data_IF_237833126110
#
_entry.id   IF_237833126110
#
_cell.length_a   1.000
_cell.length_b   1.000
_cell.length_c   1.000
_cell.angle_alpha   90.00
_cell.angle_beta   90.00
_cell.angle_gamma   90.00
#
_symmetry.space_group_name_H-M   'P 1'
#
loop_
_entity.id
_entity.type
_entity.pdbx_description
1 polymer ?
#
# COMPACT_ATOMS: atom_id res chain seq x y z
N UNK A 1 2.50 -13.86 7.47
CA UNK A 1 1.86 -13.01 7.81
C UNK A 1 0.88 -13.47 7.10
N UNK A 2 -0.60 -12.44 7.44
CA UNK A 2 -1.61 -13.05 5.96
C UNK A 2 -1.12 -12.23 4.69
N UNK A 3 -0.65 -11.40 5.00
CA UNK A 3 -0.37 -10.16 3.88
C UNK A 3 0.67 -10.76 2.62
N UNK A 4 1.31 -11.76 3.49
CA UNK A 4 2.59 -12.41 2.56
C UNK A 4 1.48 -13.50 1.64
N UNK A 5 0.35 -14.27 2.23
CA UNK A 5 0.10 -14.98 1.28
C UNK A 5 -1.10 -14.54 0.38
N UNK A 6 -1.39 -13.55 0.80
CA UNK A 6 -2.58 -12.39 0.34
C UNK A 6 -2.10 -11.36 -0.31
N UNK A 7 -0.85 -11.44 -0.95
CA UNK A 7 0.03 -10.35 -1.83
C UNK A 7 -1.30 -9.15 -2.56
N UNK A 8 -0.15 -8.13 -2.96
CA UNK A 8 -1.19 -7.30 -3.98
C UNK A 8 -1.49 -7.99 -5.51
N UNK A 9 -0.69 -9.23 -6.14
CA UNK A 9 -1.36 -9.92 -7.05
C UNK A 9 -2.29 -10.90 -6.87
N UNK A 10 -2.82 -11.39 -5.80
CA UNK A 10 -3.50 -12.53 -5.27
C UNK A 10 -5.01 -11.54 -5.30
N UNK A 11 -5.82 -12.16 -6.32
CA UNK A 11 -7.20 -11.62 -6.32
C UNK A 11 -8.10 -12.14 -5.23
N UNK A 12 -8.75 -10.89 -4.89
CA UNK A 12 -9.82 -11.28 -3.81
C UNK A 12 -11.06 -10.40 -4.13
N UNK A 13 -12.29 -11.10 -3.20
CA UNK A 13 -13.90 -10.27 -4.11
C UNK A 13 -13.51 -8.74 -3.01
N UNK A 14 -13.59 -8.48 -2.05
CA UNK A 14 -13.44 -6.69 -1.91
C UNK A 14 -11.05 -6.72 -1.70
N UNK A 15 -10.60 -6.33 -2.75
CA UNK A 15 -9.37 -6.16 -2.45
C UNK A 15 -8.28 -7.42 -2.80
N UNK A 16 -7.18 -6.91 -3.18
CA UNK A 16 -6.25 -5.80 -2.75
C UNK A 16 -6.86 -4.86 -3.81
N UNK A 17 -6.78 -3.30 -2.80
CA UNK A 17 -7.07 -2.27 -3.54
C UNK A 17 -6.58 -0.76 -2.62
N UNK A 18 -6.28 -0.11 -3.12
CA UNK A 18 -5.09 0.92 -2.61
C UNK A 18 -4.16 2.08 -4.10
N UNK A 19 -2.67 2.04 -2.86
CA UNK A 19 -1.56 2.60 -3.84
C UNK A 19 -0.75 1.53 -4.96
N UNK A 20 -0.01 1.39 -5.67
CA UNK A 20 1.16 1.41 -6.31
C UNK A 20 2.24 2.50 -5.90
N UNK A 21 3.68 2.60 -5.11
CA UNK A 21 3.98 3.84 -4.66
C UNK A 21 5.41 2.85 -5.05
N UNK A 22 6.47 3.93 -5.48
CA UNK A 22 7.77 3.82 -6.07
C UNK A 22 8.28 2.52 -6.53
N UNK A 23 6.96 2.99 -7.66
CA UNK A 23 6.60 1.89 -9.20
C UNK A 23 7.86 2.12 -10.34
N UNK A 24 7.84 0.79 -11.03
CA UNK A 24 8.53 1.53 -12.08
C UNK A 24 7.61 1.78 -13.08
N UNK A 25 7.92 1.72 -14.44
CA UNK A 25 7.00 2.67 -15.82
C UNK A 25 6.22 1.35 -16.31
N UNK A 26 7.17 -0.01 -16.14
CA UNK A 26 6.56 -1.06 -16.44
C UNK A 26 5.80 -2.01 -15.30
N UNK A 27 5.69 -1.32 -14.26
CA UNK A 27 5.59 -2.53 -12.85
C UNK A 27 6.28 -3.16 -12.76
N UNK A 28 7.89 -3.22 -13.42
CA UNK A 28 8.83 -4.37 -12.53
C UNK A 28 8.87 -4.39 -11.40
N UNK A 29 9.54 -3.16 -10.38
CA UNK A 29 9.24 -2.84 -9.22
C UNK A 29 8.39 -1.92 -8.88
N UNK A 30 7.57 -2.26 -7.53
CA UNK A 30 6.78 -1.55 -7.20
C UNK A 30 6.71 -1.83 -5.65
N UNK A 31 5.83 -0.97 -4.48
CA UNK A 31 5.78 -1.21 -3.05
C UNK A 31 4.06 -0.55 -3.26
N UNK A 32 3.50 -2.28 -2.88
CA UNK A 32 1.62 -1.78 -2.73
C UNK A 32 1.41 -1.94 -1.36
N UNK A 33 0.58 -0.70 -1.27
CA UNK A 33 0.26 -0.31 0.42
C UNK A 33 -1.35 0.00 0.09
N UNK A 34 -2.04 -1.41 0.53
CA UNK A 34 -3.44 -1.67 0.24
C UNK A 34 -4.26 -1.91 1.46
N UNK A 35 -6.07 -2.10 0.52
CA UNK A 35 -6.85 -2.90 2.23
C UNK A 35 -6.97 -4.28 1.48
N UNK A 36 -7.68 -4.77 1.94
CA UNK A 36 -8.61 -6.38 2.05
C UNK A 36 -9.65 -6.00 3.28
N UNK A 37 -10.97 -7.04 2.67
CA UNK A 37 -12.18 -6.47 3.46
C UNK A 37 -12.24 -8.12 3.22
N UNK A 38 -12.53 -8.22 4.49
CA UNK A 38 -12.80 -10.11 4.84
C UNK A 38 -14.27 -9.68 5.56
N UNK A 39 -15.19 -10.63 4.92
CA UNK A 39 -16.45 -11.01 6.20
C UNK A 39 -16.61 -11.96 6.83
N UNK A 40 -16.27 -11.62 8.44
CA UNK A 40 -16.48 -12.70 9.27
C UNK A 40 -17.74 -12.85 9.41
N UNK A 41 -18.48 -13.92 10.98
CA UNK A 41 -19.94 -14.43 10.92
C UNK A 41 -20.91 -13.19 11.38
N UNK A 42 -20.08 -12.14 11.84
CA UNK A 42 -21.17 -10.51 12.01
C UNK A 42 -20.80 -9.68 11.97
N UNK A 43 -19.21 -9.41 11.08
CA UNK A 43 -18.88 -8.18 11.28
C UNK A 43 -18.02 -8.14 10.16
N UNK A 44 -17.48 -7.39 9.65
CA UNK A 44 -16.33 -6.73 8.45
C UNK A 44 -15.11 -6.97 8.79
N UNK A 45 -13.95 -7.35 8.69
CA UNK A 45 -12.54 -7.06 8.94
C UNK A 45 -11.50 -6.79 7.84
N UNK A 46 -11.63 -5.33 8.53
CA UNK A 46 -10.37 -4.08 7.39
C UNK A 46 -8.55 -5.19 7.55
N UNK A 47 -7.94 -5.44 6.70
CA UNK A 47 -6.47 -5.93 6.85
C UNK A 47 -5.75 -4.74 6.03
N UNK A 48 -4.91 -4.20 6.62
CA UNK A 48 -3.70 -3.08 6.20
C UNK A 48 -2.42 -3.73 5.50
N UNK A 49 -2.16 -3.99 4.36
CA UNK A 49 -0.77 -4.26 3.65
C UNK A 49 -0.16 -3.29 3.64
N UNK A 50 1.48 -3.24 3.41
CA UNK A 50 2.30 -3.24 2.74
C UNK A 50 3.20 -4.45 2.20
N UNK A 51 3.21 -4.42 1.55
CA UNK A 51 3.76 -5.60 0.38
C UNK A 51 5.15 -5.01 -0.57
N UNK A 52 5.75 -5.22 -0.12
CA UNK A 52 7.38 -4.68 -0.81
C UNK A 52 8.00 -6.56 -1.29
N UNK A 53 7.51 -7.17 -1.60
CA UNK A 53 7.39 -8.33 -2.37
C UNK A 53 8.16 -8.05 -3.81
N UNK A 54 7.60 -7.35 -4.08
CA UNK A 54 8.53 -6.95 -5.83
C UNK A 54 8.97 -5.79 -5.58
N UNK A 55 9.32 -4.83 -4.30
CA UNK A 55 9.78 -3.54 -4.34
C UNK A 55 11.14 -3.20 -5.04
N UNK A 56 11.96 -4.25 -5.57
CA UNK A 56 12.99 -4.00 -5.66
C UNK A 56 13.43 -5.47 -6.68
N UNK A 57 14.30 -5.57 -7.59
CA UNK A 57 15.11 -6.22 -8.42
C UNK A 57 15.67 -7.05 -8.00
N UNK A 58 16.62 -6.04 -6.85
CA UNK A 58 17.90 -6.74 -6.16
C UNK A 58 17.07 -7.73 -4.76
N UNK A 59 17.85 -9.14 -4.90
CA UNK A 59 17.49 -10.35 -4.18
C UNK A 59 17.84 -9.98 -2.78
N UNK A 60 18.57 -9.13 -2.72
CA UNK A 60 19.82 -9.28 -1.40
C UNK A 60 18.94 -8.29 -0.11
N UNK A 61 18.01 -7.51 -0.80
CA UNK A 61 17.57 -6.65 0.12
C UNK A 61 16.28 -7.54 0.68
N UNK A 62 16.45 -7.01 2.15
CA UNK A 62 14.91 -7.71 2.59
C UNK A 62 13.40 -7.03 2.25
N UNK A 63 12.60 -7.97 1.61
CA UNK A 63 11.24 -7.88 1.16
C UNK A 63 10.13 -8.47 2.15
N UNK A 64 10.18 -8.25 3.54
CA UNK A 64 9.27 -8.58 4.42
C UNK A 64 7.90 -8.01 4.27
N UNK A 65 6.97 -8.52 3.56
CA UNK A 65 5.80 -7.63 3.69
C UNK A 65 5.12 -8.00 5.65
N UNK A 66 4.73 -6.13 5.48
CA UNK A 66 3.68 -5.86 6.74
C UNK A 66 2.15 -6.13 6.65
N UNK A 67 1.77 -6.43 7.29
CA UNK A 67 0.56 -5.92 7.77
C UNK A 67 -0.19 -5.68 9.43
N UNK A 68 -1.44 -4.94 8.57
CA UNK A 68 -1.95 -4.85 10.65
C UNK A 68 -3.52 -5.27 10.24
N UNK A 69 -4.44 -5.17 11.10
CA UNK A 69 -5.64 -5.14 11.35
C UNK A 69 -6.40 -3.86 11.54
N UNK A 70 -7.06 -3.27 10.97
CA UNK A 70 -7.58 -1.49 10.88
C UNK A 70 -9.16 -1.99 11.97
N UNK A 71 -8.91 -1.14 13.25
CA UNK A 71 -10.31 -1.14 13.71
C UNK A 71 -11.68 0.08 13.12
N UNK A 72 -11.97 -0.40 12.32
CA UNK A 72 -13.03 0.30 11.60
C UNK A 72 -14.46 -0.53 10.67
N UNK A 73 -14.88 0.27 10.95
CA UNK A 73 -16.40 -0.49 10.29
C UNK A 73 -16.41 0.28 9.13
N UNK A 74 -16.27 -0.57 7.67
CA UNK A 74 -16.46 -0.37 6.50
C UNK A 74 -17.87 -0.38 6.49
N UNK A 75 -18.69 -0.13 6.99
CA UNK A 75 -20.26 -0.25 6.78
C UNK A 75 -20.52 1.46 6.86
N UNK A 76 -19.89 1.78 8.10
CA UNK A 76 -20.47 3.29 8.67
C UNK A 76 -19.48 4.10 8.67
N UNK A 77 -18.49 3.86 7.96
CA UNK A 77 -16.86 4.78 8.52
C UNK A 77 -16.56 3.99 6.68
N UNK A 78 -15.70 5.50 5.91
CA UNK A 78 -14.93 5.31 4.66
C UNK A 78 -13.43 5.27 5.45
N UNK A 79 -13.27 4.18 4.45
CA UNK A 79 -11.44 3.89 4.44
C UNK A 79 -10.50 5.06 4.03
N UNK A 80 -9.29 5.85 4.90
CA UNK A 80 -8.86 6.45 4.42
C UNK A 80 -7.43 5.71 4.43
N UNK A 81 -6.53 6.43 3.41
CA UNK A 81 -5.49 5.66 3.41
C UNK A 81 -4.12 6.88 2.90
N UNK A 82 -3.61 7.71 3.54
CA UNK A 82 -2.15 8.79 3.90
C UNK A 82 -0.94 7.73 3.71
N UNK A 83 0.09 7.50 2.31
CA UNK A 83 1.37 7.47 2.84
C UNK A 83 2.25 8.37 2.25
N UNK A 84 3.39 8.49 2.82
CA UNK A 84 4.42 9.46 3.27
C UNK A 84 5.10 8.96 2.15
N UNK A 85 5.68 9.18 0.78
CA UNK A 85 7.33 8.63 0.19
C UNK A 85 8.16 9.17 -0.04
N UNK A 86 8.98 8.76 0.50
CA UNK A 86 10.72 9.71 0.86
C UNK A 86 11.69 8.74 -0.01
N UNK A 87 11.88 8.28 -0.87
CA UNK A 87 12.76 7.89 -1.84
C UNK A 87 13.05 6.41 -0.82
N UNK A 88 13.84 5.84 -0.27
CA UNK A 88 13.63 4.47 0.41
C UNK A 88 12.91 4.39 1.51
N UNK A 89 11.74 5.31 1.66
CA UNK A 89 10.72 5.00 3.39
C UNK A 89 9.78 5.13 2.70
N UNK A 90 8.84 4.33 2.85
CA UNK A 90 7.17 4.33 2.69
C UNK A 90 6.13 4.07 4.03
N UNK A 91 5.79 5.34 4.36
CA UNK A 91 5.36 5.21 5.64
C UNK A 91 3.89 5.90 5.75
N UNK A 92 2.74 4.33 6.16
CA UNK A 92 1.66 4.48 5.79
C UNK A 92 0.90 4.39 6.68
N UNK A 93 -0.49 5.17 6.21
CA UNK A 93 -1.31 5.31 7.77
C UNK A 93 -2.69 5.17 7.26
N UNK A 94 -3.58 3.82 8.00
CA UNK A 94 -4.75 3.64 7.59
C UNK A 94 -5.60 4.01 8.58
N UNK A 95 -7.14 4.48 7.94
CA UNK A 95 -8.17 4.59 8.82
C UNK A 95 -7.68 6.12 9.83
N UNK A 96 -7.28 6.84 9.06
CA UNK A 96 -7.07 8.39 10.11
C UNK A 96 -5.38 7.96 11.07
N UNK A 97 -5.08 6.88 10.72
CA UNK A 97 -3.47 6.61 11.61
C UNK A 97 -3.80 6.03 13.13
N UNK A 98 -4.87 4.91 12.93
CA UNK A 98 -5.76 3.72 13.72
C UNK A 98 -4.15 2.89 13.83
N UNK A 99 -4.05 2.64 12.51
CA UNK A 99 -2.73 1.76 11.88
C UNK A 99 -1.81 2.56 10.97
N UNK A 100 -0.40 2.11 11.78
CA UNK A 100 0.64 2.53 11.06
C UNK A 100 1.63 1.65 10.34
N UNK A 101 2.18 1.91 9.45
CA UNK A 101 3.02 0.94 8.58
C UNK A 101 4.23 1.47 8.56
N UNK A 102 5.26 1.30 8.84
CA UNK A 102 6.79 2.04 7.86
C UNK A 102 7.18 1.01 7.26
N UNK A 103 7.84 1.29 5.66
CA UNK A 103 8.77 -0.04 5.00
C UNK A 103 9.49 0.85 4.27
N UNK A 104 10.85 -0.39 4.68
CA UNK A 104 12.20 0.48 3.74
C UNK A 104 12.17 -0.38 2.50
N UNK A 105 12.31 0.40 1.28
CA UNK A 105 12.27 -0.03 -0.37
C UNK A 105 13.51 0.46 -0.52
N UNK A 106 14.11 -0.33 -1.22
CA UNK A 106 15.35 -0.09 -2.49
C UNK A 106 15.26 -0.50 -3.76
N UNK A 107 14.62 0.24 -4.70
CA UNK A 107 14.38 0.04 -6.29
C UNK A 107 15.34 0.15 -6.84
N UNK A 108 15.35 -0.34 -8.03
CA UNK A 108 16.53 -0.29 -9.01
C UNK A 108 16.61 0.50 -10.23
N UNK A 109 14.84 0.67 -10.58
CA UNK A 109 14.19 1.33 -11.61
C UNK A 109 13.58 2.12 -11.37
N UNK A 110 13.16 2.38 -10.20
CA UNK A 110 12.21 3.38 -9.69
C UNK A 110 12.65 4.19 -8.88
N UNK A 111 13.69 5.15 -9.14
CA UNK A 111 14.14 6.05 -8.66
C UNK A 111 14.67 7.16 -9.34
N UNK A 112 14.73 8.60 -9.01
CA UNK A 112 14.33 9.95 -9.61
C UNK A 112 13.20 9.71 -9.87
N UNK A 113 13.37 10.66 -11.12
CA UNK A 113 12.25 10.78 -12.33
C UNK A 113 11.58 9.43 -12.61
N UNK A 114 12.25 8.22 -12.46
CA UNK A 114 11.57 6.85 -12.95
C UNK A 114 10.47 6.34 -12.38
N UNK A 115 9.94 7.50 -11.13
CA UNK A 115 9.28 6.67 -10.01
C UNK A 115 7.79 7.29 -10.69
N UNK A 116 7.16 6.48 -10.10
CA UNK A 116 5.77 6.52 -10.65
C UNK A 116 4.92 5.96 -9.46
N UNK A 117 3.82 6.89 -9.16
CA UNK A 117 2.45 6.72 -8.43
C UNK A 117 1.46 5.90 -9.03
N UNK A 118 0.28 5.02 -8.69
CA UNK A 118 -0.63 4.86 -9.50
C UNK A 118 -1.57 3.87 -8.14
N UNK A 119 -2.90 4.46 -8.77
CA UNK A 119 -4.14 3.90 -8.07
C UNK A 119 -4.50 2.57 -8.43
N UNK A 120 -4.82 1.51 -7.60
CA UNK A 120 -4.77 0.37 -8.33
C UNK A 120 -6.37 -0.21 -7.44
N UNK A 121 -6.67 -1.47 -8.24
CA UNK A 121 -8.17 -2.26 -7.39
C UNK A 121 -7.85 -3.43 -8.39
N UNK A 122 -7.30 -4.89 -8.11
CA UNK A 122 -7.13 -6.15 -8.15
C UNK A 122 -8.05 -7.03 -7.46
N UNK A 123 -9.27 -6.35 -7.08
CA UNK A 123 -10.29 -7.27 -6.36
C UNK A 123 -11.41 -8.01 -7.91
N UNK A 124 -12.04 -8.29 -7.16
CA UNK A 124 -13.26 -8.73 -7.97
C UNK A 124 -14.54 -7.96 -8.45
N UNK A 125 -14.54 -7.35 -6.78
CA UNK A 125 -15.50 -6.06 -6.65
C UNK A 125 -14.62 -4.77 -6.86
N UNK A 126 -15.84 -3.92 -7.67
CA UNK A 126 -15.14 -2.55 -7.58
C UNK A 126 -15.64 -1.32 -6.48
N UNK A 127 -14.57 -0.91 -6.38
CA UNK A 127 -14.31 -0.13 -5.47
C UNK A 127 -14.25 1.68 -5.99
N UNK A 128 -15.07 2.51 -5.31
CA UNK A 128 -14.96 3.96 -5.82
C UNK A 128 -13.80 4.66 -4.87
N UNK A 129 -13.25 5.66 -5.64
CA UNK A 129 -11.99 6.41 -4.89
C UNK A 129 -13.26 8.25 -4.79
N UNK A 130 -13.29 7.79 -3.36
CA UNK A 130 -13.99 9.06 -3.68
C UNK A 130 -13.06 10.48 -3.42
N UNK A 131 -12.11 10.58 -2.68
CA UNK A 131 -11.13 11.86 -3.08
C UNK A 131 -9.95 11.09 -2.96
N UNK A 132 -9.07 11.66 -4.10
CA UNK A 132 -7.30 11.62 -3.97
C UNK A 132 -6.84 12.59 -3.88
N UNK A 133 -5.33 13.06 -3.52
CA UNK A 133 -5.27 14.21 -3.11
C UNK A 133 -3.58 14.08 -3.27
N UNK A 134 -2.77 14.48 -3.90
CA UNK A 134 -1.34 14.13 -4.21
C UNK A 134 -0.41 15.36 -4.52
N UNK A 135 0.48 15.35 -3.65
CA UNK A 135 1.14 16.94 -3.41
C UNK A 135 2.90 15.92 -3.17
N UNK A 136 3.33 17.06 -4.14
CA UNK A 136 4.80 16.90 -4.44
C UNK A 136 5.59 17.79 -3.08
N UNK A 137 6.09 16.83 -2.47
CA UNK A 137 7.24 17.37 -1.15
C UNK A 137 8.57 17.59 -1.38
N UNK A 138 8.35 19.26 -0.96
CA UNK A 138 10.08 19.77 -1.20
C UNK A 138 11.00 19.30 -0.50
N UNK A 139 12.12 19.17 -0.75
CA UNK A 139 13.28 18.37 0.25
C UNK A 139 13.18 19.57 1.52
N UNK A 140 13.81 18.64 2.80
CA UNK A 140 13.70 19.72 4.01
C UNK A 140 14.99 20.16 4.42
N UNK A 141 15.40 21.30 5.16
CA UNK A 141 16.58 21.60 5.07
C UNK A 141 16.87 20.74 6.49
N UNK A 142 17.74 19.83 6.50
CA UNK A 142 18.06 18.88 8.02
C UNK A 142 19.15 19.32 8.56
N UNK A 143 19.16 19.52 10.12
CA UNK A 143 20.62 19.96 10.22
C UNK A 143 21.45 19.23 11.26
#
# INVERSE_FOLDING_TARGET
MLCSQKGASVKGSLGPFGLLVMASKGLEEYTAVFFRIFKGQNKYVVLMCSDQSRSSLNNSNDKTTYGAFLDVDPLHEKLSLRTLIDHSIVESFGGGGKSCITARVYPVLAVEDGTHLHVFNNGTQSVGVLTLSAWSMKKAKIN
#
